data_IF_992280362355
#
_entry.id   IF_992280362355
#
_cell.length_a   1.000
_cell.length_b   1.000
_cell.length_c   1.000
_cell.angle_alpha   90.00
_cell.angle_beta   90.00
_cell.angle_gamma   90.00
#
_symmetry.space_group_name_H-M   'P 1'
#
loop_
_entity.id
_entity.type
_entity.pdbx_description
1 polymer ?
#
# COMPACT_ATOMS: atom_id res chain seq x y z
N UNK A 1 -7.15 -20.87 3.83
CA UNK A 1 -5.74 -19.37 4.70
C UNK A 1 -5.45 -18.71 3.17
N UNK A 2 -5.42 -17.20 3.51
CA UNK A 2 -4.77 -16.60 2.81
C UNK A 2 -3.27 -16.65 2.66
N UNK A 3 -2.60 -16.73 1.53
CA UNK A 3 -1.51 -16.73 1.34
C UNK A 3 -1.31 -15.06 1.25
N UNK A 4 -0.41 -14.59 2.14
CA UNK A 4 0.32 -13.66 2.31
C UNK A 4 0.01 -12.61 0.66
N UNK A 5 -0.04 -11.53 0.69
CA UNK A 5 -0.46 -10.91 -0.98
C UNK A 5 0.77 -9.91 -0.90
N UNK A 6 1.23 -9.31 0.31
CA UNK A 6 2.22 -8.16 0.01
C UNK A 6 3.62 -8.63 -0.57
N UNK A 7 4.22 -8.01 -0.91
CA UNK A 7 5.67 -8.59 -1.69
C UNK A 7 6.68 -7.32 -2.14
N UNK A 8 7.62 -7.46 -1.59
CA UNK A 8 9.00 -6.69 -2.39
C UNK A 8 9.62 -7.39 -2.58
N UNK A 9 10.71 -6.91 -3.41
CA UNK A 9 11.63 -7.48 -4.17
C UNK A 9 12.30 -6.68 -5.36
N UNK A 10 13.39 -7.54 -5.92
CA UNK A 10 14.13 -6.85 -7.47
C UNK A 10 13.13 -7.63 -8.15
N UNK A 11 13.06 -7.05 -9.72
CA UNK A 11 12.75 -8.07 -10.74
C UNK A 11 14.29 -8.40 -11.24
N UNK A 12 13.73 -9.71 -11.45
CA UNK A 12 15.18 -10.56 -11.96
C UNK A 12 14.70 -11.23 -13.65
N UNK A 13 13.22 -10.41 -14.35
CA UNK A 13 13.37 -11.01 -15.54
C UNK A 13 11.34 -9.92 -15.40
N UNK A 14 11.97 -9.72 -17.47
CA UNK A 14 10.60 -8.92 -17.57
C UNK A 14 9.56 -10.05 -18.52
N UNK A 15 8.44 -9.77 -18.47
CA UNK A 15 7.87 -10.26 -19.79
C UNK A 15 7.64 -9.69 -20.88
N UNK A 16 7.29 -10.08 -22.13
CA UNK A 16 7.30 -9.85 -23.54
C UNK A 16 6.95 -7.86 -23.26
N UNK A 17 7.13 -7.47 -24.30
CA UNK A 17 6.54 -5.92 -24.34
C UNK A 17 6.24 -5.12 -22.79
N UNK A 18 6.83 -5.32 -21.57
CA UNK A 18 7.02 -4.73 -20.49
C UNK A 18 8.43 -4.02 -20.98
N UNK A 19 8.08 -2.32 -20.83
CA UNK A 19 9.02 -1.60 -21.08
C UNK A 19 9.27 -0.18 -19.87
N UNK A 20 7.97 -0.12 -18.94
CA UNK A 20 7.89 0.64 -17.85
C UNK A 20 9.23 0.04 -16.44
N UNK A 21 9.64 -1.08 -16.62
CA UNK A 21 10.59 -1.70 -15.99
C UNK A 21 11.64 -2.12 -16.50
N UNK A 22 13.06 -2.13 -15.24
CA UNK A 22 14.09 -2.64 -15.96
C UNK A 22 14.63 -4.10 -14.95
N UNK A 23 15.62 -4.85 -15.43
CA UNK A 23 16.18 -5.61 -14.22
C UNK A 23 17.31 -5.28 -13.11
N UNK A 24 16.43 -5.36 -11.93
CA UNK A 24 17.29 -5.06 -10.75
C UNK A 24 16.63 -3.47 -9.52
N UNK A 25 15.38 -3.35 -10.42
CA UNK A 25 14.94 -2.42 -10.34
C UNK A 25 13.75 -3.23 -8.60
N UNK A 26 13.63 -2.11 -7.62
CA UNK A 26 13.13 -2.48 -6.60
C UNK A 26 12.18 -2.01 -6.73
N UNK A 27 10.82 -2.92 -6.34
CA UNK A 27 9.39 -3.33 -6.42
C UNK A 27 8.57 -3.45 -5.36
N UNK A 28 7.75 -3.39 -5.18
CA UNK A 28 6.65 -3.52 -3.96
C UNK A 28 5.19 -3.98 -4.98
N UNK A 29 4.54 -5.13 -4.68
CA UNK A 29 3.16 -5.62 -5.51
C UNK A 29 2.61 -6.25 -4.53
N UNK A 30 1.08 -6.13 -4.48
CA UNK A 30 -0.41 -6.97 -4.25
C UNK A 30 -0.58 -8.09 -5.27
N UNK A 31 -0.07 -9.41 -4.86
CA UNK A 31 -0.27 -10.32 -5.73
C UNK A 31 -1.72 -11.51 -5.31
N UNK A 32 -2.18 -12.26 -5.60
CA UNK A 32 -2.93 -12.84 -5.75
C UNK A 32 -3.12 -14.31 -4.81
N UNK A 33 -1.63 -14.86 -4.81
CA UNK A 33 -1.21 -15.36 -4.14
C UNK A 33 0.62 -16.11 -4.22
N UNK A 34 0.75 -17.23 -3.88
CA UNK A 34 2.40 -17.34 -3.92
C UNK A 34 3.17 -17.02 -3.29
N UNK A 35 2.91 -15.97 -2.56
CA UNK A 35 4.17 -14.59 -1.99
C UNK A 35 5.14 -15.62 -1.08
N UNK A 36 4.75 -16.66 -0.37
CA UNK A 36 5.71 -17.66 0.27
C UNK A 36 6.73 -18.33 -0.46
N UNK A 37 7.58 -17.65 -1.53
CA UNK A 37 8.59 -17.91 -2.49
C UNK A 37 9.70 -16.81 -2.56
N UNK A 38 10.69 -17.50 -3.32
CA UNK A 38 11.66 -16.57 -3.44
C UNK A 38 11.44 -15.89 -4.61
N UNK A 39 10.98 -16.52 -5.76
CA UNK A 39 10.28 -15.29 -7.21
C UNK A 39 8.78 -15.81 -6.88
N UNK A 40 7.93 -14.75 -7.07
CA UNK A 40 6.93 -14.82 -7.81
C UNK A 40 6.70 -14.07 -9.30
N UNK A 41 5.90 -13.94 -9.75
CA UNK A 41 4.80 -13.31 -10.96
C UNK A 41 4.10 -12.17 -10.42
N UNK A 42 4.38 -11.13 -11.55
CA UNK A 42 2.89 -10.26 -10.97
C UNK A 42 2.83 -9.75 -12.33
N UNK A 43 1.62 -8.87 -12.41
CA UNK A 43 1.42 -8.03 -14.02
C UNK A 43 2.31 -6.76 -13.60
N UNK A 44 2.67 -6.45 -14.82
CA UNK A 44 3.43 -5.35 -14.54
C UNK A 44 3.24 -4.26 -13.91
N UNK A 45 1.79 -3.67 -14.30
CA UNK A 45 0.85 -2.96 -13.61
C UNK A 45 0.59 -2.79 -12.81
N UNK A 46 1.06 -4.08 -11.64
CA UNK A 46 0.56 -4.06 -10.27
C UNK A 46 1.90 -3.81 -9.82
N UNK A 47 2.89 -3.68 -10.41
CA UNK A 47 4.21 -3.87 -9.90
C UNK A 47 4.40 -2.08 -9.62
N UNK A 48 4.20 -1.72 -8.06
CA UNK A 48 4.93 -0.06 -7.68
C UNK A 48 6.30 0.27 -7.38
N UNK A 49 7.08 1.26 -7.69
CA UNK A 49 7.90 1.77 -7.49
C UNK A 49 8.28 1.54 -5.74
N UNK A 50 8.97 0.77 -5.18
CA UNK A 50 8.99 1.26 -3.74
C UNK A 50 9.62 3.00 -3.30
N UNK A 51 8.75 4.10 -2.47
CA UNK A 51 9.09 4.89 -2.00
C UNK A 51 10.55 5.40 -1.46
N UNK A 52 11.44 6.42 -2.27
CA UNK A 52 12.58 6.96 -1.47
C UNK A 52 12.85 6.85 -0.22
N UNK A 53 14.21 5.84 0.05
CA UNK A 53 14.10 5.94 1.67
C UNK A 53 13.29 4.91 2.23
N UNK A 54 12.44 4.13 1.61
CA UNK A 54 12.11 3.03 2.00
C UNK A 54 13.37 1.49 1.99
N UNK A 55 13.25 1.01 2.72
CA UNK A 55 13.65 -0.94 2.53
C UNK A 55 13.07 -1.46 1.48
N UNK A 56 13.03 -2.81 1.19
CA UNK A 56 12.27 -3.80 0.37
C UNK A 56 11.09 -4.35 1.41
N UNK A 57 11.76 -3.83 3.08
CA UNK A 57 11.03 -4.91 4.39
C UNK A 57 9.73 -3.99 4.80
N UNK A 58 10.38 -2.32 4.00
CA UNK A 58 9.17 -1.05 4.75
C UNK A 58 8.49 -0.91 3.46
N UNK A 59 9.31 -1.33 2.09
CA UNK A 59 7.88 -1.30 0.98
C UNK A 59 7.31 -2.26 1.16
N UNK A 60 7.57 -3.66 1.84
CA UNK A 60 6.82 -4.92 1.32
C UNK A 60 5.19 -4.64 1.82
N UNK A 61 5.56 -3.53 3.20
CA UNK A 61 4.18 -3.40 3.62
C UNK A 61 3.15 -2.56 3.49
N UNK A 62 3.54 -1.66 2.47
CA UNK A 62 2.55 -0.63 1.66
C UNK A 62 1.56 -1.23 0.65
N UNK A 63 1.48 -2.34 -0.57
CA UNK A 63 -0.11 -2.43 -0.80
C UNK A 63 -1.01 -2.71 -0.74
N UNK A 64 -1.20 -3.37 0.16
CA UNK A 64 -2.61 -3.87 0.69
C UNK A 64 -3.15 -2.90 1.43
N UNK A 65 -2.52 -2.31 2.22
CA UNK A 65 -2.97 -1.17 3.32
C UNK A 65 -3.29 0.20 2.24
N UNK A 66 -2.30 0.40 1.18
CA UNK A 66 -2.28 1.60 0.47
C UNK A 66 -3.47 1.31 -0.75
N UNK A 67 -3.24 0.54 -1.29
CA UNK A 67 -4.59 0.05 -2.18
C UNK A 67 -5.89 -0.26 -1.71
N UNK A 68 -6.02 -0.42 -0.42
CA UNK A 68 -7.19 -0.63 0.18
C UNK A 68 -8.05 1.05 0.72
N UNK A 69 -6.98 1.56 1.13
CA UNK A 69 -7.18 3.17 1.54
C UNK A 69 -7.60 3.98 0.47
N UNK A 70 -6.62 3.30 -0.84
CA UNK A 70 -6.79 4.17 -2.06
C UNK A 70 -7.82 4.10 -2.54
N UNK A 71 -8.41 2.82 -2.61
CA UNK A 71 -9.87 2.17 -3.32
C UNK A 71 -10.69 2.53 -2.45
N UNK A 72 -11.00 2.86 -1.34
CA UNK A 72 -12.27 2.73 -0.35
C UNK A 72 -12.60 4.40 -0.24
N UNK A 73 -11.35 5.14 0.20
CA UNK A 73 -11.15 6.31 1.08
C UNK A 73 -10.98 7.26 -0.20
N UNK A 74 -10.53 7.28 -1.61
CA UNK A 74 -10.40 8.17 -2.81
C UNK A 74 -11.14 7.72 -3.74
N UNK A 75 -10.72 6.44 -4.53
CA UNK A 75 -12.43 6.33 -5.46
C UNK A 75 -13.36 6.30 -5.53
N UNK A 76 -13.39 5.57 -4.20
CA UNK A 76 -15.37 5.38 -3.88
C UNK A 76 -15.74 6.21 -3.23
N UNK A 77 -15.13 6.92 -1.93
CA UNK A 77 -15.14 7.81 -0.93
C UNK A 77 -15.50 9.11 -1.51
N UNK A 78 -14.41 9.18 -2.36
CA UNK A 78 -14.40 10.74 -3.26
C UNK A 78 -14.00 11.81 -2.50
N UNK A 79 -13.21 11.30 -1.66
CA UNK A 79 -12.57 12.36 -0.78
C UNK A 79 -11.18 12.96 -1.07
N UNK A 80 -12.18 14.46 -0.24
CA UNK A 80 -11.22 15.62 -1.11
C UNK A 80 -10.53 16.45 0.00
N UNK A 81 -9.69 17.48 -0.46
CA UNK A 81 -9.14 18.32 0.34
C UNK A 81 -10.29 19.34 1.18
N UNK A 82 -9.82 19.97 2.77
CA UNK A 82 -11.11 20.69 3.12
C UNK A 82 -11.63 19.72 3.60
N UNK A 83 -12.52 18.52 3.29
CA UNK A 83 -13.13 17.15 4.17
C UNK A 83 -12.52 17.78 5.44
N UNK A 84 -13.79 16.88 6.48
CA UNK A 84 -13.58 16.58 8.14
C UNK A 84 -13.79 14.72 7.55
N UNK A 85 -12.84 13.77 7.74
CA UNK A 85 -12.20 12.11 7.57
C UNK A 85 -12.16 12.15 8.73
N UNK A 86 -13.51 10.82 9.23
CA UNK A 86 -13.14 10.02 10.63
C UNK A 86 -13.20 8.98 10.15
N UNK A 87 -11.58 7.58 11.09
CA UNK A 87 -11.22 6.70 10.92
C UNK A 87 -11.43 6.09 12.16
N UNK A 88 -12.03 4.84 12.12
CA UNK A 88 -12.50 3.90 13.32
C UNK A 88 -11.43 3.21 13.00
N UNK A 89 -10.60 2.83 14.32
CA UNK A 89 -9.43 2.07 14.88
C UNK A 89 -8.01 2.91 14.00
N UNK A 90 -7.92 3.97 14.34
CA UNK A 90 -6.86 4.55 13.79
C UNK A 90 -5.03 4.58 14.52
N UNK A 91 -5.27 3.10 14.57
CA UNK A 91 -3.73 2.38 15.14
C UNK A 91 -3.63 1.27 14.80
N UNK A 92 -4.57 0.81 13.88
CA UNK A 92 -4.20 -0.43 12.54
C UNK A 92 -3.59 0.09 11.54
N UNK A 93 -3.40 -1.00 10.79
CA UNK A 93 -2.25 -0.60 9.34
C UNK A 93 -2.96 0.05 8.67
N UNK A 94 -4.30 -0.01 8.38
CA UNK A 94 -4.97 0.54 7.59
C UNK A 94 -5.50 1.76 8.37
N UNK A 95 -6.15 2.15 9.55
CA UNK A 95 -5.86 2.89 10.08
C UNK A 95 -5.09 4.23 9.93
N UNK A 96 -3.72 3.98 10.27
CA UNK A 96 -2.33 4.48 10.33
C UNK A 96 -2.22 5.37 8.36
N UNK A 97 -2.40 4.23 7.70
CA UNK A 97 -2.51 4.36 5.94
C UNK A 97 -3.34 5.88 5.59
N UNK A 98 -4.61 5.12 6.44
CA UNK A 98 -5.86 6.13 6.08
C UNK A 98 -5.92 7.49 6.72
N UNK A 99 -5.33 7.68 7.68
CA UNK A 99 -4.90 9.26 8.61
C UNK A 99 -3.86 9.66 7.52
N UNK A 100 -2.94 9.07 7.39
CA UNK A 100 -1.61 9.54 6.51
C UNK A 100 -2.12 10.62 5.26
N UNK A 101 -2.94 8.80 4.18
CA UNK A 101 -4.00 9.67 3.04
C UNK A 101 -4.50 10.38 2.73
N UNK A 102 -5.42 10.75 4.02
CA UNK A 102 -6.37 11.77 4.20
C UNK A 102 -5.58 13.67 4.41
N UNK A 103 -4.60 13.38 5.19
CA UNK A 103 -3.42 14.86 5.62
C UNK A 103 -3.21 15.34 4.45
N UNK A 104 -2.53 13.82 3.64
CA UNK A 104 -1.38 14.38 2.35
C UNK A 104 -2.91 14.61 1.47
N UNK A 105 -3.86 14.58 1.46
CA UNK A 105 -5.07 15.47 0.55
C UNK A 105 -5.47 16.50 1.10
N UNK A 106 -4.92 16.70 2.38
CA UNK A 106 -5.54 18.16 2.98
C UNK A 106 -7.18 17.89 3.66
N UNK A 107 -7.01 16.84 4.18
CA UNK A 107 -8.33 16.75 4.84
C UNK A 107 -8.03 16.70 6.47
N UNK A 108 -9.77 17.23 7.10
CA UNK A 108 -8.82 17.45 8.49
C UNK A 108 -9.58 15.85 9.18
N UNK A 109 -8.17 14.96 9.82
CA UNK A 109 -8.75 13.97 10.03
C UNK A 109 -9.13 13.96 11.17
N UNK A 110 -9.80 12.73 11.81
CA UNK A 110 -10.03 12.56 13.12
C UNK A 110 -9.95 10.47 13.40
N UNK A 111 -9.42 10.35 14.28
CA UNK A 111 -9.54 8.89 14.44
C UNK A 111 -10.19 8.41 16.12
N UNK A 112 -10.46 7.25 16.03
CA UNK A 112 -10.84 6.66 17.16
C UNK A 112 -9.99 5.42 17.40
N UNK A 113 -9.43 5.20 18.85
CA UNK A 113 -8.50 3.81 19.45
C UNK A 113 -8.85 3.36 20.29
N UNK A 114 -8.96 1.80 20.45
CA UNK A 114 -9.30 1.16 21.21
C UNK A 114 -9.08 1.86 22.61
N UNK A 115 -8.35 2.14 23.51
CA UNK A 115 -8.24 2.72 24.41
C UNK A 115 -7.70 4.06 24.87
N UNK A 116 -7.50 4.66 26.00
CA UNK A 116 -6.81 5.83 26.15
C UNK A 116 -4.99 6.20 25.77
N UNK A 117 -4.70 4.96 25.96
CA UNK A 117 -3.21 5.12 25.94
C UNK A 117 -2.54 4.79 24.64
N UNK A 118 -3.68 4.49 23.63
CA UNK A 118 -3.80 4.80 22.11
C UNK A 118 -3.91 6.09 21.78
N UNK A 119 -4.44 7.41 22.56
CA UNK A 119 -4.43 8.33 21.40
C UNK A 119 -3.53 8.82 22.08
#
# INVERSE_FOLDING_TARGET
>A
MLAAAERAGRIVRLGEGVSRWSAGNQVCALVPGGGYAEYVACHADHALRIPYGLSLREGACLPETAFTVWSNVVTRGGLTGGERFLVHGGTSGIGMMAIQVARALGARVFATAGSPEKC
#
